data_IF_424942059508
#
_entry.id   IF_424942059508
#
_cell.length_a   1.000
_cell.length_b   1.000
_cell.length_c   1.000
_cell.angle_alpha   90.00
_cell.angle_beta   90.00
_cell.angle_gamma   90.00
#
_symmetry.space_group_name_H-M   'P 1'
#
loop_
_entity.id
_entity.type
_entity.pdbx_description
1 polymer ?
#
# COMPACT_ATOMS: atom_id res chain seq x y z
N UNK A 1 14.05 -7.28 4.70
CA UNK A 1 14.58 -7.83 6.01
C UNK A 1 14.15 -6.74 7.25
N UNK A 2 14.40 -5.33 7.05
CA UNK A 2 14.76 -4.01 7.98
C UNK A 2 12.96 -3.73 8.80
N UNK A 3 11.71 -4.10 7.69
CA UNK A 3 10.33 -3.90 8.03
C UNK A 3 9.99 -5.33 9.02
N UNK A 4 11.05 -6.54 8.66
CA UNK A 4 10.41 -8.02 9.53
C UNK A 4 11.32 -7.72 11.25
N UNK A 5 12.31 -7.29 11.11
CA UNK A 5 13.07 -7.06 12.30
C UNK A 5 11.99 -5.86 12.97
N UNK A 6 11.53 -4.90 12.50
CA UNK A 6 10.58 -3.61 13.10
C UNK A 6 9.16 -4.51 13.57
N UNK A 7 8.79 -5.47 12.60
CA UNK A 7 7.62 -5.80 12.71
C UNK A 7 7.46 -7.42 12.61
N UNK A 8 7.98 -7.95 13.78
CA UNK A 8 8.15 -9.53 13.74
C UNK A 8 7.04 -10.48 13.15
N UNK A 9 5.86 -9.93 13.56
CA UNK A 9 4.77 -10.51 13.43
C UNK A 9 4.35 -9.97 11.84
N UNK A 10 5.07 -9.67 10.57
CA UNK A 10 4.83 -9.69 9.48
C UNK A 10 5.15 -10.81 9.09
N UNK A 11 3.75 -11.63 8.34
CA UNK A 11 3.93 -12.54 7.54
C UNK A 11 3.12 -12.32 6.14
N UNK A 12 2.65 -11.22 6.07
CA UNK A 12 2.01 -11.13 4.24
C UNK A 12 2.57 -9.84 3.58
N UNK A 13 2.99 -9.86 2.65
CA UNK A 13 2.93 -8.50 1.76
C UNK A 13 3.15 -8.40 0.38
N UNK A 14 1.93 -7.64 -0.06
CA UNK A 14 1.46 -7.65 -1.55
C UNK A 14 2.12 -6.44 -2.03
N UNK A 15 2.49 -6.53 -3.63
CA UNK A 15 3.69 -5.76 -4.39
C UNK A 15 3.02 -5.49 -5.79
N UNK A 16 3.43 -4.07 -6.20
CA UNK A 16 3.43 -3.85 -7.19
C UNK A 16 3.94 -4.44 -8.12
N UNK A 17 3.10 -4.81 -9.68
CA UNK A 17 3.97 -5.54 -10.74
C UNK A 17 5.49 -5.19 -11.34
N UNK A 18 5.46 -3.84 -10.67
CA UNK A 18 6.98 -3.33 -11.20
C UNK A 18 7.76 -3.81 -10.62
N UNK A 19 7.61 -4.89 -8.85
CA UNK A 19 8.68 -5.66 -8.40
C UNK A 19 8.93 -6.76 -8.60
N UNK A 20 8.24 -7.64 -9.88
CA UNK A 20 8.56 -8.58 -10.50
C UNK A 20 9.94 -8.86 -10.77
N UNK A 21 10.46 -9.95 -10.17
CA UNK A 21 11.48 -10.47 -10.30
C UNK A 21 11.72 -12.22 -10.35
N UNK A 22 12.01 -12.88 -11.08
CA UNK A 22 11.98 -14.41 -10.21
C UNK A 22 12.96 -14.30 -8.92
N UNK A 23 14.26 -13.99 -9.12
CA UNK A 23 14.64 -13.59 -7.66
C UNK A 23 14.43 -13.20 -6.69
N UNK A 24 13.39 -12.04 -7.07
CA UNK A 24 12.94 -11.12 -5.78
C UNK A 24 11.55 -12.17 -5.46
N UNK A 25 10.99 -12.65 -6.27
CA UNK A 25 9.91 -14.09 -5.54
C UNK A 25 10.74 -14.91 -4.95
N UNK A 26 11.95 -15.72 -5.00
CA UNK A 26 12.51 -16.57 -4.49
C UNK A 26 13.11 -15.52 -3.07
N UNK A 27 13.58 -14.58 -3.18
CA UNK A 27 14.13 -14.24 -1.85
C UNK A 27 12.89 -13.58 -0.75
N UNK A 28 11.33 -13.51 -1.28
CA UNK A 28 10.41 -13.30 -0.59
C UNK A 28 9.76 -14.12 -0.07
N UNK A 29 9.75 -15.54 -0.86
CA UNK A 29 9.12 -16.96 -0.05
C UNK A 29 10.32 -17.71 0.91
N UNK A 30 11.40 -17.28 0.89
CA UNK A 30 11.53 -17.28 2.23
C UNK A 30 11.75 -16.27 3.33
N UNK A 31 11.23 -15.09 2.95
CA UNK A 31 11.27 -14.27 3.73
C UNK A 31 10.03 -14.08 5.01
N UNK A 32 8.96 -14.27 4.09
CA UNK A 32 7.21 -13.92 4.30
C UNK A 32 6.60 -15.71 4.01
N UNK A 33 5.30 -15.62 4.78
CA UNK A 33 4.81 -16.98 4.96
C UNK A 33 3.99 -16.80 3.33
N UNK A 34 3.38 -15.55 3.53
CA UNK A 34 2.56 -14.83 1.68
C UNK A 34 3.16 -14.15 1.00
N UNK A 35 4.02 -14.10 0.34
CA UNK A 35 3.94 -13.05 -0.92
C UNK A 35 3.34 -13.13 -2.03
N UNK A 36 2.80 -11.85 -1.91
CA UNK A 36 1.55 -11.78 -3.07
C UNK A 36 2.84 -10.68 -3.44
N UNK A 37 3.17 -11.22 -5.38
CA UNK A 37 3.81 -10.61 -5.85
C UNK A 37 3.57 -10.68 -7.78
N UNK A 38 2.85 -10.07 -8.41
CA UNK A 38 1.61 -10.13 -9.37
C UNK A 38 3.14 -10.43 -10.46
N UNK A 39 3.03 -11.47 -11.35
CA UNK A 39 4.00 -11.77 -12.57
C UNK A 39 3.80 -10.39 -13.52
N UNK A 40 4.89 -9.84 -14.31
CA UNK A 40 4.40 -8.83 -15.20
C UNK A 40 4.44 -9.52 -16.35
N UNK A 41 3.66 -9.59 -16.96
CA UNK A 41 3.51 -9.83 -18.67
C UNK A 41 2.64 -10.93 -18.75
N UNK A 42 3.47 -12.18 -19.72
CA UNK A 42 2.22 -13.23 -19.73
C UNK A 42 2.72 -14.26 -18.78
N UNK A 43 1.25 -15.06 -18.00
CA UNK A 43 1.11 -15.54 -16.83
C UNK A 43 1.50 -17.24 -17.68
N UNK A 44 2.40 -18.01 -16.94
CA UNK A 44 2.43 -19.06 -17.44
C UNK A 44 0.95 -20.63 -16.54
N UNK A 45 0.76 -21.45 -16.51
CA UNK A 45 0.03 -22.15 -16.44
C UNK A 45 0.00 -21.98 -14.20
N UNK A 46 1.26 -22.13 -13.83
CA UNK A 46 1.61 -22.04 -12.34
C UNK A 46 1.59 -20.89 -12.23
N UNK A 47 1.90 -19.69 -12.89
CA UNK A 47 1.92 -18.33 -12.07
C UNK A 47 -0.01 -18.24 -12.17
N UNK A 48 -0.51 -18.80 -13.48
CA UNK A 48 -2.03 -18.74 -13.00
C UNK A 48 -2.83 -19.08 -11.97
N UNK A 49 -2.48 -20.27 -11.93
CA UNK A 49 -2.73 -21.03 -10.62
C UNK A 49 -2.75 -20.03 -9.52
N UNK A 50 -1.33 -19.67 -9.15
CA UNK A 50 -0.81 -18.64 -8.09
C UNK A 50 -1.69 -17.50 -7.73
N UNK A 51 -1.93 -16.84 -8.90
CA UNK A 51 -2.10 -15.54 -8.79
C UNK A 51 -3.99 -15.41 -9.07
N UNK A 52 -4.84 -16.32 -9.21
CA UNK A 52 -6.05 -16.64 -9.26
C UNK A 52 -6.40 -17.64 -7.85
N UNK A 53 -5.53 -18.07 -6.48
CA UNK A 53 -5.97 -17.91 -5.36
C UNK A 53 -7.04 -17.35 -4.41
N UNK A 54 -7.21 -17.29 -4.00
CA UNK A 54 -8.32 -16.65 -3.59
C UNK A 54 -7.89 -15.23 -2.03
N UNK A 55 -6.36 -16.29 -1.35
CA UNK A 55 -6.00 -15.21 -0.51
C UNK A 55 -4.96 -14.26 -1.46
N UNK A 56 -4.50 -14.42 -2.84
CA UNK A 56 -3.61 -13.67 -3.61
C UNK A 56 -4.69 -12.63 -3.96
N UNK A 57 -5.94 -12.65 -4.61
CA UNK A 57 -6.79 -11.79 -5.02
C UNK A 57 -7.13 -11.01 -3.76
N UNK A 58 -7.19 -11.44 -2.62
CA UNK A 58 -8.00 -10.71 -1.96
C UNK A 58 -6.65 -9.46 -1.02
N UNK A 59 -5.64 -10.19 -0.81
CA UNK A 59 -4.57 -9.38 -0.70
C UNK A 59 -3.97 -8.33 -1.83
N UNK A 60 -4.05 -8.78 -3.03
CA UNK A 60 -4.29 -8.01 -3.87
C UNK A 60 -5.42 -6.72 -3.99
N UNK A 61 -5.90 -6.96 -3.83
CA UNK A 61 -7.27 -6.08 -4.10
C UNK A 61 -7.15 -4.89 -2.49
N UNK A 62 -6.43 -5.10 -1.64
CA UNK A 62 -6.20 -3.95 -0.67
C UNK A 62 -5.31 -2.76 -1.07
N UNK A 63 -4.76 -3.05 -1.73
CA UNK A 63 -3.68 -1.82 -2.58
C UNK A 63 -4.71 -0.63 -3.60
N UNK A 64 -6.43 -1.13 -3.93
CA UNK A 64 -7.30 0.05 -4.06
C UNK A 64 -7.52 0.48 -2.81
N UNK A 65 -7.30 0.16 -1.61
CA UNK A 65 -8.04 0.78 -0.15
C UNK A 65 -6.40 2.39 -0.25
N UNK A 66 -5.38 1.36 -0.06
CA UNK A 66 -3.84 2.51 -0.19
C UNK A 66 -4.22 3.57 -1.42
N UNK A 67 -4.40 3.02 -2.54
CA UNK A 67 -4.71 4.34 -3.87
C UNK A 67 -5.21 4.90 -3.52
N UNK A 68 -6.39 4.76 -2.81
CA UNK A 68 -7.79 5.69 -2.47
C UNK A 68 -7.62 6.69 -1.41
N UNK A 69 -6.27 6.07 -0.25
CA UNK A 69 -5.91 7.09 0.78
C UNK A 69 -4.80 7.82 0.39
N UNK A 70 -3.93 7.55 -0.59
CA UNK A 70 -3.02 8.39 -1.23
C UNK A 70 -3.74 9.63 -2.22
N UNK A 71 -4.81 8.67 -2.90
CA UNK A 71 -5.43 10.69 -3.72
C UNK A 71 -6.30 11.10 -2.10
N UNK A 72 -6.36 10.67 -1.40
CA UNK A 72 -7.15 11.70 -0.62
C UNK A 72 -6.41 12.61 0.39
N UNK A 73 -5.30 12.44 0.33
CA UNK A 73 -4.11 13.42 0.53
C UNK A 73 -3.55 14.34 -0.86
N UNK A 74 -3.61 13.60 -1.98
CA UNK A 74 -3.68 14.71 -2.97
C UNK A 74 -4.76 15.64 -2.78
N UNK A 75 -5.98 14.99 -2.51
CA UNK A 75 -7.10 16.01 -3.01
C UNK A 75 -7.41 16.93 -1.02
N UNK A 76 -6.53 16.36 -0.30
CA UNK A 76 -6.29 17.43 0.39
C UNK A 76 -4.85 18.44 0.84
N UNK A 77 -4.15 18.25 -0.76
CA UNK A 77 -2.77 19.68 -0.56
C UNK A 77 -1.88 18.56 -0.57
N UNK A 78 -1.43 17.71 -0.69
CA UNK A 78 -0.37 17.20 -0.98
C UNK A 78 0.01 16.98 -2.40
N UNK A 79 -0.29 17.50 -3.61
CA UNK A 79 0.15 18.12 -4.78
C UNK A 79 0.36 19.24 -4.75
N UNK A 80 0.34 20.31 -3.76
CA UNK A 80 0.56 21.86 -3.64
C UNK A 80 1.53 21.86 -2.82
N UNK A 81 3.35 22.12 -2.90
CA UNK A 81 3.74 23.10 -2.63
C UNK A 81 4.86 24.24 -2.61
N UNK A 82 3.86 25.20 -2.63
CA UNK A 82 4.16 26.47 -3.05
C UNK A 82 6.07 27.09 -2.30
N UNK A 83 6.16 26.53 -1.04
CA UNK A 83 7.81 26.56 -0.67
C UNK A 83 8.49 25.99 -1.34
N UNK A 84 9.95 26.17 -1.75
CA UNK A 84 11.13 25.68 -2.08
C UNK A 84 11.77 24.81 -1.29
N UNK A 85 12.66 23.84 -1.83
CA UNK A 85 13.39 22.77 -1.17
C UNK A 85 12.88 22.29 0.06
N UNK A 86 13.70 20.97 0.50
CA UNK A 86 12.92 19.48 0.82
C UNK A 86 12.33 19.99 2.51
N UNK A 87 12.79 21.05 3.17
CA UNK A 87 12.26 21.37 4.60
C UNK A 87 10.65 22.01 3.97
N UNK A 88 10.58 22.70 3.19
CA UNK A 88 9.10 23.04 2.80
C UNK A 88 8.29 21.88 1.95
N UNK A 89 9.06 21.66 1.68
CA UNK A 89 7.96 20.01 1.31
C UNK A 89 7.59 19.08 2.14
N UNK A 90 8.26 18.85 2.75
CA UNK A 90 8.21 17.68 4.42
C UNK A 90 7.14 18.76 5.29
N UNK A 91 7.14 19.76 5.19
CA UNK A 91 5.47 20.52 5.64
C UNK A 91 4.60 20.55 5.66
N UNK A 92 4.43 20.70 3.26
CA UNK A 92 3.16 20.01 3.64
C UNK A 92 2.90 18.80 3.22
N UNK A 93 3.53 17.88 2.86
CA UNK A 93 3.85 16.35 3.18
C UNK A 93 2.95 16.11 4.13
N UNK A 94 3.30 16.36 5.37
CA UNK A 94 2.94 16.79 7.05
C UNK A 94 1.71 17.39 7.17
N UNK A 95 1.20 18.22 6.73
CA UNK A 95 0.07 19.36 6.42
C UNK A 95 -1.06 18.51 5.90
N UNK A 96 -1.06 17.81 4.72
CA UNK A 96 -2.07 16.90 3.89
C UNK A 96 -2.05 15.66 4.45
N UNK A 97 -1.11 15.21 5.46
CA UNK A 97 -1.15 13.97 6.57
C UNK A 97 -2.36 14.15 7.52
N UNK A 98 -2.24 15.49 8.44
CA UNK A 98 -2.76 16.08 9.44
C UNK A 98 -4.26 16.36 9.20
N UNK A 99 -4.61 17.16 7.69
CA UNK A 99 -5.97 17.39 6.91
C UNK A 99 -6.61 15.76 6.57
N UNK A 100 -6.48 15.13 6.20
CA UNK A 100 -6.81 13.90 5.38
C UNK A 100 -7.28 13.10 7.22
N UNK A 101 -6.67 12.95 8.09
CA UNK A 101 -6.97 12.28 9.04
C UNK A 101 -7.78 13.12 9.79
N UNK A 102 -7.71 14.53 10.09
CA UNK A 102 -9.50 15.10 10.31
C UNK A 102 -10.44 14.90 9.86
N UNK A 103 -10.51 14.80 8.62
CA UNK A 103 -11.42 14.64 8.01
C UNK A 103 -11.78 13.23 7.69
N UNK A 104 -10.98 12.08 8.22
CA UNK A 104 -10.91 10.86 8.32
C UNK A 104 -12.11 10.76 9.43
N UNK A 105 -11.37 11.33 11.00
CA UNK A 105 -11.79 11.15 12.30
C UNK A 105 -13.15 11.65 12.00
N UNK A 106 -13.62 12.59 11.22
CA UNK A 106 -15.06 13.41 10.85
C UNK A 106 -16.17 12.31 10.33
N UNK A 107 -15.66 11.89 9.44
CA UNK A 107 -16.18 10.97 8.55
C UNK A 107 -16.60 9.12 9.91
N UNK A 108 -15.80 9.04 10.51
CA UNK A 108 -16.45 8.31 11.20
C UNK A 108 -17.28 8.30 12.10
N UNK A 109 -17.06 9.60 13.10
CA UNK A 109 -17.52 10.18 13.63
C UNK A 109 -19.53 10.62 13.18
N UNK A 110 -19.67 10.67 12.21
CA UNK A 110 -20.92 11.37 11.61
C UNK A 110 -21.52 10.04 11.23
N UNK A 111 -20.61 8.83 10.63
CA UNK A 111 -21.11 7.73 10.56
C UNK A 111 -21.35 6.84 11.91
N UNK A 112 -21.06 6.86 13.21
CA UNK A 112 -21.09 6.69 14.24
C UNK A 112 -22.70 7.21 14.91
N UNK A 113 -23.00 8.32 14.64
CA UNK A 113 -23.96 9.25 15.28
C UNK A 113 -24.87 8.50 14.75
N UNK A 114 -25.24 8.45 13.24
CA UNK A 114 -25.95 7.90 12.60
C UNK A 114 -26.54 6.19 12.49
N UNK A 115 -25.63 5.83 13.26
CA UNK A 115 -25.82 4.19 13.78
C UNK A 115 -26.70 4.27 14.85
#
# INVERSE_FOLDING_TARGET
EAAKKRFPTLSQVSYDKGFWSPGNLEKLEVLLEHSVLPKKGRLSANDKKRECHPEFIRARRKHSAVESDINALEANGLDKCPDKGIEGFERYVALAVVASNLKRLGKILLTRDRQ
#
